data_IF_779216192925
#
_entry.id   IF_779216192925
#
_cell.length_a   1.000
_cell.length_b   1.000
_cell.length_c   1.000
_cell.angle_alpha   90.00
_cell.angle_beta   90.00
_cell.angle_gamma   90.00
#
_symmetry.space_group_name_H-M   'P 1'
#
loop_
_entity.id
_entity.type
_entity.pdbx_description
1 polymer ?
#
# COMPACT_ATOMS: atom_id res chain seq x y z
N UNK A 1 -2.44 -33.67 -13.31
CA UNK A 1 -1.96 -32.62 -13.91
C UNK A 1 -2.23 -31.61 -12.98
N UNK A 2 -0.90 -30.87 -12.99
CA UNK A 2 -0.92 -29.73 -11.82
C UNK A 2 -2.03 -28.80 -11.89
N UNK A 3 -2.83 -28.69 -10.96
CA UNK A 3 -3.25 -27.54 -10.94
C UNK A 3 -2.44 -26.03 -10.99
N UNK A 4 -2.47 -25.42 -12.31
CA UNK A 4 -2.02 -23.94 -12.24
C UNK A 4 -2.62 -23.42 -11.39
N UNK A 5 -1.81 -23.48 -10.55
CA UNK A 5 -1.96 -22.10 -9.27
C UNK A 5 -1.51 -21.09 -10.22
N UNK A 6 -2.35 -19.92 -10.67
CA UNK A 6 -2.59 -18.47 -11.16
C UNK A 6 -0.85 -17.94 -10.88
N UNK A 7 -0.11 -18.52 -11.43
CA UNK A 7 1.65 -17.76 -11.28
C UNK A 7 1.50 -16.59 -12.05
N UNK A 8 1.20 -15.45 -10.43
CA UNK A 8 1.82 -14.29 -10.40
C UNK A 8 3.19 -14.04 -11.08
N UNK A 9 3.30 -13.59 -12.38
CA UNK A 9 4.33 -13.40 -12.89
C UNK A 9 5.30 -12.40 -11.57
N UNK A 10 6.32 -13.41 -11.46
CA UNK A 10 7.27 -12.50 -10.48
C UNK A 10 7.38 -11.06 -10.90
N UNK A 11 6.96 -10.11 -10.23
CA UNK A 11 7.80 -8.16 -10.10
C UNK A 11 9.41 -8.88 -10.14
N UNK A 12 9.71 -7.54 -11.19
CA UNK A 12 11.35 -6.99 -11.85
C UNK A 12 11.65 -6.59 -10.70
N UNK A 13 13.33 -6.69 -10.46
CA UNK A 13 13.97 -6.43 -9.20
C UNK A 13 13.56 -5.20 -8.54
N UNK A 14 13.86 -4.25 -9.63
CA UNK A 14 13.34 -2.89 -9.30
C UNK A 14 12.16 -2.86 -8.51
N UNK A 15 11.06 -3.63 -9.21
CA UNK A 15 9.39 -3.39 -8.16
C UNK A 15 9.52 -3.85 -7.01
N UNK A 16 10.52 -4.84 -6.87
CA UNK A 16 10.58 -5.48 -4.98
C UNK A 16 11.28 -4.79 -4.27
N UNK A 17 12.39 -3.89 -4.95
CA UNK A 17 13.06 -2.80 -4.21
C UNK A 17 12.35 -1.75 -3.73
N UNK A 18 11.22 -1.01 -4.65
CA UNK A 18 10.09 -0.40 -3.93
C UNK A 18 9.28 -0.62 -3.20
N UNK A 19 8.56 -1.81 -3.26
CA UNK A 19 7.87 -2.79 -2.06
C UNK A 19 8.58 -2.43 -0.53
N UNK A 20 10.21 -3.00 -1.07
CA UNK A 20 10.70 -3.37 0.33
C UNK A 20 11.02 -1.75 1.31
N UNK A 21 11.40 -1.14 0.76
CA UNK A 21 11.60 0.06 1.03
C UNK A 21 10.23 1.32 1.38
N UNK A 22 9.13 1.00 1.37
CA UNK A 22 7.97 1.22 2.19
C UNK A 22 7.30 0.03 2.93
N UNK A 23 7.79 -0.75 2.77
CA UNK A 23 6.87 -2.34 3.89
C UNK A 23 7.00 -1.95 5.17
N UNK A 24 8.44 -1.16 5.70
CA UNK A 24 8.60 -1.31 7.22
C UNK A 24 7.35 -0.13 7.49
N UNK A 25 7.51 1.23 7.02
CA UNK A 25 6.82 2.19 7.81
C UNK A 25 5.16 1.87 7.68
N UNK A 26 4.59 1.20 6.54
CA UNK A 26 3.64 0.31 6.08
C UNK A 26 3.54 0.09 7.54
N UNK A 27 4.03 -1.05 7.71
CA UNK A 27 3.35 -1.79 8.77
C UNK A 27 3.40 -1.38 9.77
N UNK A 28 4.62 -0.62 10.40
CA UNK A 28 4.46 0.62 11.54
C UNK A 28 3.23 0.86 11.84
N UNK A 29 2.88 1.92 10.62
CA UNK A 29 1.86 2.72 10.78
C UNK A 29 0.56 1.58 11.00
N UNK A 30 0.49 0.89 10.62
CA UNK A 30 -0.85 0.37 10.37
C UNK A 30 -0.95 -0.59 11.55
N UNK A 31 0.05 -1.07 12.10
CA UNK A 31 -0.08 -1.65 13.51
C UNK A 31 -0.50 -0.52 14.80
N UNK A 32 -0.31 0.61 14.77
CA UNK A 32 -0.34 1.56 15.39
C UNK A 32 -1.89 1.84 15.26
N UNK A 33 -2.50 2.38 14.00
CA UNK A 33 -3.98 2.53 13.78
C UNK A 33 -4.60 1.08 14.06
N UNK A 34 -4.21 0.43 14.00
CA UNK A 34 -4.67 -0.75 13.90
C UNK A 34 -5.10 -0.97 15.99
N UNK A 35 -3.58 -0.95 16.73
CA UNK A 35 -4.57 -1.05 18.25
C UNK A 35 -4.90 0.25 18.92
N UNK A 36 -4.79 1.49 18.43
CA UNK A 36 -5.85 2.58 18.32
C UNK A 36 -6.85 2.87 17.66
N UNK A 37 -7.67 1.91 17.02
CA UNK A 37 -8.69 1.92 16.14
C UNK A 37 -9.75 2.59 16.91
N UNK A 38 -9.87 2.31 17.77
CA UNK A 38 -11.47 2.61 18.78
C UNK A 38 -11.68 3.55 19.39
N UNK A 39 -10.03 4.59 19.37
CA UNK A 39 -9.81 6.00 19.68
C UNK A 39 -10.10 6.87 18.55
N UNK A 40 -10.58 6.45 17.24
CA UNK A 40 -10.62 7.59 16.35
C UNK A 40 -12.54 7.52 16.12
N UNK A 41 -13.01 8.15 15.78
CA UNK A 41 -14.53 8.32 15.33
C UNK A 41 -14.83 7.34 14.14
N UNK A 42 -15.67 6.33 14.11
CA UNK A 42 -16.01 5.63 13.12
C UNK A 42 -16.06 6.07 12.07
N UNK A 43 -16.93 7.42 11.60
CA UNK A 43 -16.68 7.68 10.22
C UNK A 43 -14.87 8.50 9.74
N UNK A 44 -14.72 9.00 10.44
CA UNK A 44 -12.88 8.95 10.24
C UNK A 44 -12.28 8.10 9.52
N UNK A 45 -12.43 6.78 10.34
CA UNK A 45 -12.21 5.60 9.85
C UNK A 45 -12.83 4.54 8.82
N UNK A 46 -13.91 5.04 8.64
CA UNK A 46 -14.97 4.63 7.07
C UNK A 46 -13.74 5.38 5.71
N UNK A 47 -13.38 6.93 6.57
CA UNK A 47 -13.10 7.36 5.28
C UNK A 47 -11.25 7.06 5.06
N UNK A 48 -11.19 6.70 5.93
CA UNK A 48 -9.65 6.17 5.98
C UNK A 48 -9.44 5.15 4.94
N UNK A 49 -9.94 4.49 5.41
CA UNK A 49 -10.10 3.00 4.82
C UNK A 49 -10.57 3.07 3.55
N UNK A 50 -11.59 3.58 2.98
CA UNK A 50 -12.49 3.90 1.99
C UNK A 50 -11.10 4.21 0.95
N UNK A 51 -10.23 5.42 1.32
CA UNK A 51 -9.16 6.14 0.61
C UNK A 51 -8.00 4.90 0.28
N UNK A 52 -7.32 4.53 1.84
CA UNK A 52 -6.67 2.76 1.58
C UNK A 52 -6.76 1.97 0.45
N UNK A 53 -8.20 1.62 0.39
CA UNK A 53 -9.04 1.11 -0.59
C UNK A 53 -8.53 1.41 -2.50
N UNK A 54 -8.54 2.79 -2.37
CA UNK A 54 -8.60 3.20 -3.59
C UNK A 54 -7.16 3.42 -4.11
N UNK A 55 -5.80 3.74 -2.89
CA UNK A 55 -4.22 3.41 -3.21
C UNK A 55 -3.96 1.94 -3.16
N UNK A 56 -4.55 1.02 -2.28
CA UNK A 56 -4.40 -0.40 -2.77
C UNK A 56 -4.71 -0.72 -4.39
N UNK A 57 -5.31 -0.40 -4.87
CA UNK A 57 -6.17 -0.76 -5.89
C UNK A 57 -4.90 -0.35 -7.27
N UNK A 58 -4.89 0.65 -7.07
CA UNK A 58 -3.78 1.31 -8.22
C UNK A 58 -2.54 1.26 -7.64
N UNK A 59 -2.07 0.67 -6.30
CA UNK A 59 -0.64 -0.53 -5.95
C UNK A 59 -0.58 -1.81 -6.98
N UNK A 60 -1.53 -2.52 -6.59
CA UNK A 60 -2.14 -3.35 -7.38
C UNK A 60 -2.13 -3.46 -8.88
N UNK A 61 -2.99 -2.68 -9.60
CA UNK A 61 -2.76 -2.32 -10.65
C UNK A 61 -1.23 -1.81 -11.25
N UNK A 62 -0.52 -1.17 -10.73
CA UNK A 62 0.86 -0.90 -11.05
C UNK A 62 1.86 -2.35 -10.72
N UNK A 63 1.61 -3.24 -9.86
CA UNK A 63 2.24 -4.06 -9.97
C UNK A 63 1.76 -5.14 -10.47
N UNK A 64 0.62 -5.40 -11.56
CA UNK A 64 0.33 -6.36 -12.47
C UNK A 64 0.55 -5.55 -13.73
N UNK A 65 0.79 -4.74 -14.18
CA UNK A 65 1.04 -3.71 -15.10
C UNK A 65 2.69 -3.37 -15.38
N UNK A 66 3.67 -3.91 -14.14
CA UNK A 66 5.15 -4.23 -13.87
C UNK A 66 5.24 -5.12 -14.51
N UNK A 67 4.95 -6.87 -13.88
CA UNK A 67 4.87 -7.52 -14.36
C UNK A 67 4.79 -8.34 -15.52
N UNK A 68 3.66 -7.71 -16.57
CA UNK A 68 3.50 -7.61 -17.67
C UNK A 68 4.78 -6.57 -18.86
N UNK A 69 5.06 -5.53 -18.20
CA UNK A 69 5.97 -4.69 -18.44
C UNK A 69 7.00 -3.94 -17.57
N UNK A 70 8.12 -4.86 -17.58
CA UNK A 70 9.12 -4.86 -16.66
C UNK A 70 9.98 -3.69 -16.41
N UNK A 71 10.13 -3.21 -17.48
CA UNK A 71 10.81 -2.13 -18.06
C UNK A 71 10.42 -0.77 -18.15
N UNK A 72 9.00 -0.53 -17.52
CA UNK A 72 8.71 0.29 -17.88
C UNK A 72 8.96 1.26 -16.47
N UNK A 73 9.45 2.38 -16.64
CA UNK A 73 9.83 3.24 -15.51
C UNK A 73 8.86 3.96 -15.17
N UNK A 74 7.70 4.66 -15.96
CA UNK A 74 6.66 5.37 -15.75
C UNK A 74 5.82 4.38 -15.03
N UNK A 75 5.54 3.35 -15.04
CA UNK A 75 4.73 2.41 -14.27
C UNK A 75 5.66 2.67 -12.71
N UNK A 76 6.61 2.11 -12.61
CA UNK A 76 7.59 2.06 -11.39
C UNK A 76 7.37 3.21 -10.93
N UNK A 77 7.64 4.18 -11.07
CA UNK A 77 7.53 5.45 -11.12
C UNK A 77 5.88 5.88 -10.25
N UNK A 78 4.78 5.36 -10.48
CA UNK A 78 3.50 5.21 -10.26
C UNK A 78 3.49 4.48 -9.42
N UNK A 79 3.94 2.76 -9.52
CA UNK A 79 3.72 2.58 -7.98
C UNK A 79 4.61 3.16 -6.94
N UNK A 80 5.49 3.59 -7.16
CA UNK A 80 6.48 4.18 -6.03
C UNK A 80 5.70 5.44 -5.26
N UNK A 81 4.99 6.35 -6.06
CA UNK A 81 4.22 7.17 -5.75
C UNK A 81 3.28 6.71 -5.13
N UNK A 82 2.38 5.69 -5.53
CA UNK A 82 0.94 5.46 -5.18
C UNK A 82 1.59 4.59 -3.47
N UNK A 83 2.69 4.11 -3.13
CA UNK A 83 3.21 3.49 -1.92
C UNK A 83 3.61 5.21 -0.96
N UNK A 84 3.98 5.92 -0.90
CA UNK A 84 4.27 7.38 -0.83
C UNK A 84 3.04 8.16 -0.23
N UNK A 85 1.75 7.84 -1.19
CA UNK A 85 0.55 8.11 -1.04
C UNK A 85 -0.28 7.36 0.82
N UNK A 86 0.03 6.11 0.09
CA UNK A 86 -0.63 5.24 1.25
C UNK A 86 0.59 5.33 2.87
N UNK A 87 1.90 5.91 2.91
CA UNK A 87 2.33 6.14 3.70
C UNK A 87 1.92 7.80 4.62
N UNK A 88 1.68 8.16 3.37
CA UNK A 88 1.19 9.76 3.66
C UNK A 88 -0.45 9.54 4.54
N UNK A 89 -1.25 9.24 3.64
CA UNK A 89 -2.62 9.06 4.66
C UNK A 89 -2.31 8.32 5.68
N UNK A 90 -1.34 7.51 6.14
CA UNK A 90 -1.25 6.63 7.41
C UNK A 90 -0.74 7.10 8.35
N UNK A 91 -0.01 8.11 7.68
CA UNK A 91 0.98 8.97 8.64
C UNK A 91 -0.34 10.28 9.35
N UNK A 92 -1.77 10.50 8.09
CA UNK A 92 -2.25 11.58 8.44
C UNK A 92 -3.31 11.43 9.52
N UNK A 93 -3.50 9.71 9.16
CA UNK A 93 -4.68 8.91 10.26
C UNK A 93 -4.27 8.65 11.74
N UNK A 94 -3.00 8.57 11.69
CA UNK A 94 -2.44 8.31 13.05
C UNK A 94 -2.17 9.68 13.86
N UNK A 95 -1.60 10.85 13.20
CA UNK A 95 -2.05 12.06 13.79
C UNK A 95 -2.89 12.35 14.26
N UNK A 96 -4.32 11.66 13.69
CA UNK A 96 -5.22 11.97 14.58
C UNK A 96 -5.98 11.63 15.82
N UNK A 97 -4.94 10.57 16.31
CA UNK A 97 -5.18 9.66 17.36
C UNK A 97 -5.01 10.71 18.77
N UNK A 98 -5.55 10.51 19.29
CA UNK A 98 -5.55 11.50 20.77
C UNK A 98 -4.34 11.22 21.79
N UNK A 99 -3.23 12.45 21.63
CA UNK A 99 -2.35 12.21 22.28
C UNK A 99 -2.71 12.06 24.37
N UNK A 100 -2.38 11.31 24.89
CA UNK A 100 -2.05 11.09 26.04
C UNK A 100 -0.98 11.55 27.09
#
# INVERSE_FOLDING_TARGET
MTPQVAVVAPLPPAARAVDADYAGAIRALNETLAENRNRLDPATIAKVEASLEVIDHAIDEARQALAADPSNLTILDLLASSYERKVELLRRANALLPRT
#
